data_IF_571109668800
#
_entry.id   IF_571109668800
#
_cell.length_a   1.000
_cell.length_b   1.000
_cell.length_c   1.000
_cell.angle_alpha   90.00
_cell.angle_beta   90.00
_cell.angle_gamma   90.00
#
_symmetry.space_group_name_H-M   'P 1'
#
loop_
_entity.id
_entity.type
_entity.pdbx_description
1 polymer ?
#
# COMPACT_ATOMS: atom_id res chain seq x y z
N UNK A 1 -25.56 -14.95 1.85
CA UNK A 1 -25.70 -13.30 2.53
C UNK A 1 -24.37 -12.25 2.19
N UNK A 2 -24.57 -11.73 1.32
CA UNK A 2 -23.39 -10.73 1.00
C UNK A 2 -23.33 -9.96 2.52
N UNK A 3 -21.61 -9.79 2.59
CA UNK A 3 -21.37 -8.78 3.83
C UNK A 3 -21.86 -7.44 3.29
N UNK A 4 -22.00 -6.63 4.66
CA UNK A 4 -22.72 -5.34 4.48
C UNK A 4 -21.75 -4.68 3.66
N UNK A 5 -21.80 -3.66 3.39
CA UNK A 5 -21.03 -2.28 2.77
C UNK A 5 -19.93 -1.90 3.64
N UNK A 6 -21.25 -1.54 4.53
CA UNK A 6 -19.98 -0.75 6.13
C UNK A 6 -18.96 -1.72 6.50
N UNK A 7 -18.84 -2.66 6.50
CA UNK A 7 -18.11 -3.62 7.23
C UNK A 7 -16.98 -3.90 6.00
N UNK A 8 -17.01 -4.36 4.97
CA UNK A 8 -16.12 -4.37 3.67
C UNK A 8 -15.03 -3.55 4.08
N UNK A 9 -16.12 -1.59 3.99
CA UNK A 9 -15.39 -0.83 3.89
C UNK A 9 -14.42 -0.27 5.23
N UNK A 10 -14.92 -0.11 6.36
CA UNK A 10 -14.27 -0.74 7.29
C UNK A 10 -13.04 -1.41 7.21
N UNK A 11 -13.13 -2.94 7.13
CA UNK A 11 -12.04 -3.93 6.92
C UNK A 11 -11.02 -3.17 5.61
N UNK A 12 -11.20 -2.85 4.53
CA UNK A 12 -10.63 -2.52 3.80
C UNK A 12 -9.36 -1.28 4.33
N UNK A 13 -10.30 0.01 4.87
CA UNK A 13 -9.46 0.79 5.44
C UNK A 13 -8.81 0.52 6.48
N UNK A 14 -9.29 -0.46 7.59
CA UNK A 14 -7.74 -1.03 8.76
C UNK A 14 -7.47 -1.73 7.99
N UNK A 15 -7.35 -2.14 6.95
CA UNK A 15 -5.70 -3.50 6.62
C UNK A 15 -4.97 -2.26 5.82
N UNK A 16 -5.17 -1.46 4.79
CA UNK A 16 -4.21 -0.30 4.59
C UNK A 16 -3.72 0.43 5.44
N UNK A 17 -4.35 0.96 6.43
CA UNK A 17 -3.62 1.54 7.68
C UNK A 17 -2.65 0.86 8.25
N UNK A 18 -2.83 -0.72 8.88
CA UNK A 18 -2.47 -1.38 9.26
C UNK A 18 -1.07 -1.60 8.63
N UNK A 19 -1.07 -2.10 6.88
CA UNK A 19 -0.33 -2.12 6.08
C UNK A 19 0.76 -1.18 6.26
N UNK A 20 0.07 0.74 6.30
CA UNK A 20 1.08 1.70 6.25
C UNK A 20 2.07 1.57 7.59
N UNK A 21 1.64 1.10 8.80
CA UNK A 21 2.16 1.08 9.77
C UNK A 21 3.22 0.13 9.61
N UNK A 22 2.67 -1.38 9.12
CA UNK A 22 3.55 -2.34 9.48
C UNK A 22 4.96 -1.80 8.59
N UNK A 23 4.31 -1.21 7.13
CA UNK A 23 5.97 -0.37 6.44
C UNK A 23 6.52 0.49 6.73
N UNK A 24 6.25 1.06 8.34
CA UNK A 24 6.87 2.37 8.99
C UNK A 24 8.14 1.46 9.74
N UNK A 25 7.14 0.40 10.72
CA UNK A 25 7.99 -0.33 11.88
C UNK A 25 8.80 -1.31 10.95
N UNK A 26 8.57 -1.51 9.39
CA UNK A 26 9.73 -2.70 8.62
C UNK A 26 10.89 -1.29 8.33
N UNK A 27 10.82 -0.31 8.08
CA UNK A 27 11.86 0.89 7.91
C UNK A 27 12.76 1.67 8.59
N UNK A 28 12.21 1.40 10.28
CA UNK A 28 12.44 1.16 11.27
C UNK A 28 13.43 0.09 11.70
N UNK A 29 13.27 -0.89 11.56
CA UNK A 29 13.82 -2.33 11.61
C UNK A 29 15.04 -2.29 10.56
N UNK A 30 15.09 -1.90 9.33
CA UNK A 30 16.06 -1.56 8.29
C UNK A 30 17.17 -0.55 8.81
N UNK A 31 16.79 0.41 9.52
CA UNK A 31 17.79 1.42 9.66
C UNK A 31 18.47 1.12 10.96
N UNK A 32 18.15 0.06 11.96
CA UNK A 32 18.64 -0.69 12.71
C UNK A 32 19.49 -1.65 12.51
N UNK A 33 19.49 -2.01 11.42
CA UNK A 33 20.40 -3.46 10.73
C UNK A 33 19.47 -4.50 10.98
N UNK A 34 18.21 -4.44 11.27
CA UNK A 34 17.66 -5.84 12.07
C UNK A 34 17.00 -5.99 10.43
N UNK A 35 17.72 -6.72 9.65
CA UNK A 35 16.94 -7.64 8.34
C UNK A 35 15.77 -8.16 8.29
N UNK A 36 16.09 -9.64 9.51
CA UNK A 36 15.14 -10.38 9.29
C UNK A 36 13.86 -9.59 9.87
N UNK A 37 13.67 -9.02 11.08
CA UNK A 37 12.36 -7.97 11.21
C UNK A 37 12.02 -6.96 10.34
N UNK A 38 13.09 -6.79 9.53
CA UNK A 38 12.53 -5.62 8.27
C UNK A 38 11.68 -6.52 7.15
N UNK A 39 12.35 -7.71 7.38
CA UNK A 39 11.62 -8.58 6.12
C UNK A 39 10.04 -9.29 6.54
N UNK A 40 10.10 -9.45 7.92
CA UNK A 40 8.64 -10.27 8.17
C UNK A 40 7.82 -8.48 8.17
N UNK A 41 8.29 -7.41 8.80
CA UNK A 41 7.13 -6.53 8.42
C UNK A 41 6.75 -6.10 7.40
N UNK A 42 7.75 -5.85 6.10
CA UNK A 42 7.94 -5.57 4.70
C UNK A 42 6.80 -6.86 4.10
N UNK A 43 6.41 -8.14 4.56
CA UNK A 43 5.95 -9.32 4.33
C UNK A 43 4.38 -8.80 4.79
N UNK A 44 4.43 -8.67 5.90
CA UNK A 44 2.89 -8.00 6.88
C UNK A 44 2.47 -7.08 6.16
N UNK A 45 2.77 -6.30 5.98
CA UNK A 45 2.33 -4.65 4.70
C UNK A 45 2.11 -4.85 3.10
N UNK A 46 2.92 -6.12 3.08
CA UNK A 46 2.25 -6.77 1.49
C UNK A 46 1.45 -7.66 1.35
N UNK A 47 1.21 -8.16 2.51
CA UNK A 47 -0.09 -9.31 2.36
C UNK A 47 -1.26 -8.28 3.05
N UNK A 48 -0.85 -7.46 3.97
CA UNK A 48 -2.28 -6.63 4.00
C UNK A 48 -2.58 -5.54 3.30
N UNK A 49 -1.74 -4.95 1.96
CA UNK A 49 -1.83 -3.99 1.18
C UNK A 49 -2.95 -5.01 -0.30
N UNK A 50 -1.89 -6.48 0.01
CA UNK A 50 -2.84 -7.03 -1.17
C UNK A 50 -4.63 -7.53 -0.85
N UNK A 51 -4.49 -7.60 0.73
CA UNK A 51 -6.04 -8.15 1.23
C UNK A 51 -6.88 -6.42 1.07
N UNK A 52 -6.17 -6.03 1.07
CA UNK A 52 -7.53 -4.33 0.67
C UNK A 52 -7.08 -4.09 -0.48
N UNK A 53 -6.24 -4.53 -1.33
CA UNK A 53 -6.69 -4.23 -2.79
C UNK A 53 -8.25 -5.51 -3.48
N UNK A 54 -7.68 -6.34 -2.50
CA UNK A 54 -9.19 -7.72 -2.56
C UNK A 54 -10.39 -7.03 -2.45
N UNK A 55 -10.45 -6.36 -0.89
CA UNK A 55 -12.00 -6.35 -0.85
C UNK A 55 -12.30 -4.33 -0.84
N UNK A 56 -11.24 -3.99 -1.68
CA UNK A 56 -11.64 -2.21 -2.38
C UNK A 56 -11.98 -3.07 -3.57
N UNK A 57 -11.73 -4.01 -4.77
CA UNK A 57 -11.93 -4.70 -5.83
C UNK A 57 -13.33 -5.20 -5.79
N UNK A 58 -13.58 -5.70 -4.79
CA UNK A 58 -14.95 -6.61 -4.09
C UNK A 58 -16.02 -5.66 -4.21
N UNK A 59 -15.77 -4.53 -3.29
CA UNK A 59 -16.48 -3.03 -2.87
C UNK A 59 -16.78 -2.87 -4.55
N UNK A 60 -15.92 -2.29 -5.20
CA UNK A 60 -16.16 -1.41 -6.34
C UNK A 60 -17.17 -2.90 -7.44
N UNK A 61 -17.10 -4.06 -7.95
CA UNK A 61 -17.68 -5.06 -8.44
C UNK A 61 -18.84 -5.05 -7.74
N UNK A 62 -19.12 -5.10 -6.57
CA UNK A 62 -20.27 -5.12 -6.16
C UNK A 62 -21.41 -3.51 -6.10
N UNK A 63 -20.91 -2.77 -6.34
CA UNK A 63 -21.37 -1.04 -6.68
C UNK A 63 -21.43 -0.09 -5.39
N UNK A 64 -20.60 -0.66 -4.80
CA UNK A 64 -20.27 0.15 -2.77
C UNK A 64 -19.93 1.40 -3.51
N UNK A 65 -19.74 1.92 -4.46
CA UNK A 65 -18.99 3.03 -4.73
C UNK A 65 -20.01 4.43 -4.24
N UNK A 66 -19.18 5.48 -3.36
CA UNK A 66 -19.55 7.07 -2.65
C UNK A 66 -19.08 7.56 -3.51
N UNK A 67 -20.00 8.50 -4.09
CA UNK A 67 -19.72 9.83 -4.63
C UNK A 67 -19.42 11.29 -3.79
N UNK A 68 -19.35 11.63 -4.06
CA UNK A 68 -18.95 13.30 -3.26
C UNK A 68 -19.92 14.64 -3.78
N UNK A 69 -20.65 14.54 -2.56
CA UNK A 69 -21.85 15.31 -2.43
C UNK A 69 -21.44 16.60 -1.51
N UNK A 70 -20.71 17.15 -1.04
CA UNK A 70 -20.34 18.14 0.01
C UNK A 70 -20.47 19.42 -0.95
N UNK A 71 -19.94 20.42 -0.15
CA UNK A 71 -20.28 22.08 -0.86
C UNK A 71 -19.15 22.04 -2.30
N UNK A 72 -19.88 22.98 -3.22
CA UNK A 72 -19.61 22.93 -4.49
C UNK A 72 -17.79 23.33 -4.52
N UNK A 73 -17.50 24.61 -3.64
CA UNK A 73 -16.37 25.05 -3.81
C UNK A 73 -15.53 24.07 -3.03
N UNK A 74 -15.15 22.92 -2.39
CA UNK A 74 -14.55 21.80 -1.94
C UNK A 74 -14.50 20.54 -3.27
N UNK A 75 -15.39 20.36 -3.94
CA UNK A 75 -14.95 19.63 -5.27
C UNK A 75 -13.95 19.63 -6.23
N UNK A 76 -13.24 20.74 -6.38
CA UNK A 76 -11.85 20.86 -7.18
C UNK A 76 -11.14 19.89 -6.22
N UNK A 77 -10.70 20.87 -4.41
CA UNK A 77 -9.76 20.38 -4.13
C UNK A 77 -9.53 18.84 -3.60
N UNK A 78 -11.21 18.17 -3.79
CA UNK A 78 -11.26 16.75 -3.47
C UNK A 78 -11.30 16.04 -4.68
N UNK A 79 -11.04 16.34 -5.96
CA UNK A 79 -10.73 16.03 -7.07
C UNK A 79 -9.44 15.65 -7.04
N UNK A 80 -8.78 16.91 -7.02
CA UNK A 80 -7.18 16.81 -7.32
C UNK A 80 -6.53 15.83 -6.20
N UNK A 81 -6.84 16.01 -5.16
CA UNK A 81 -6.83 14.57 -3.91
C UNK A 81 -7.22 13.21 -4.71
N UNK A 82 -8.04 13.25 -4.90
CA UNK A 82 -8.78 11.75 -5.71
C UNK A 82 -7.48 11.31 -6.86
N UNK A 83 -7.64 11.77 -7.87
CA UNK A 83 -6.95 11.80 -9.03
C UNK A 83 -5.62 11.90 -8.85
N UNK A 84 -4.60 12.32 -7.61
CA UNK A 84 -3.64 12.12 -7.55
C UNK A 84 -3.78 10.45 -6.57
N UNK A 85 -4.01 10.71 -5.44
CA UNK A 85 -4.46 9.18 -5.41
C UNK A 85 -4.50 8.29 -6.05
N UNK A 86 -5.92 7.76 -7.16
CA UNK A 86 -5.71 7.07 -7.82
C UNK A 86 -4.15 6.79 -8.67
N UNK A 87 -3.44 7.81 -9.26
CA UNK A 87 -2.44 7.87 -9.96
C UNK A 87 -1.34 7.45 -9.28
N UNK A 88 -1.06 8.04 -8.11
CA UNK A 88 -0.23 6.69 -6.96
C UNK A 88 -0.08 5.46 -6.51
N UNK A 89 -1.78 5.25 -6.41
CA UNK A 89 -2.05 3.87 -6.52
C UNK A 89 -1.75 2.80 -7.45
N UNK A 90 -2.06 3.51 -8.72
CA UNK A 90 -1.87 2.77 -9.67
C UNK A 90 -0.03 2.75 -10.33
N UNK A 91 0.63 3.74 -9.28
CA UNK A 91 1.86 3.59 -9.94
C UNK A 91 2.80 2.65 -8.32
N UNK A 92 1.98 2.81 -7.63
CA UNK A 92 2.68 1.53 -6.06
C UNK A 92 2.76 0.34 -6.67
N UNK A 93 1.35 -0.02 -6.83
CA UNK A 93 1.56 -2.09 -7.62
C UNK A 93 3.15 -2.14 -8.09
N UNK A 94 3.01 -1.90 -9.51
CA UNK A 94 4.60 -1.94 -10.15
C UNK A 94 5.66 -1.51 -9.31
N UNK A 95 5.75 -0.75 -8.61
CA UNK A 95 7.03 -0.52 -7.38
C UNK A 95 7.27 -1.45 -6.99
N UNK A 96 6.29 -1.78 -5.97
CA UNK A 96 5.96 -2.51 -5.25
C UNK A 96 6.23 -4.52 -5.57
N UNK A 97 5.93 -4.73 -6.97
CA UNK A 97 6.23 -5.71 -7.22
C UNK A 97 7.92 -5.90 -7.74
N UNK A 98 7.83 -4.97 -8.07
CA UNK A 98 9.49 -4.44 -8.55
C UNK A 98 10.92 -4.94 -7.00
N UNK A 99 10.32 -4.02 -6.41
CA UNK A 99 11.15 -4.19 -5.00
C UNK A 99 10.96 -5.70 -4.48
N UNK A 100 10.23 -6.38 -4.58
CA UNK A 100 9.57 -8.22 -4.08
C UNK A 100 10.21 -8.77 -5.58
N UNK A 101 10.27 -8.18 -6.63
CA UNK A 101 11.16 -9.21 -7.32
C UNK A 101 12.75 -9.21 -7.08
N UNK A 102 13.55 -8.23 -6.84
CA UNK A 102 14.42 -7.98 -6.63
C UNK A 102 15.19 -8.35 -5.24
N UNK A 103 14.11 -8.52 -4.17
CA UNK A 103 14.24 -9.64 -2.90
C UNK A 103 14.25 -10.68 -3.07
N UNK A 104 13.26 -11.26 -4.06
CA UNK A 104 13.36 -12.62 -4.49
C UNK A 104 14.73 -13.18 -5.08
N UNK A 105 15.24 -12.28 -6.17
CA UNK A 105 16.27 -12.56 -6.73
C UNK A 105 17.72 -12.75 -6.01
N UNK A 106 17.40 -11.80 -4.48
CA UNK A 106 18.71 -11.70 -4.08
C UNK A 106 18.69 -12.44 -2.98
N UNK A 107 17.51 -13.23 -1.98
CA UNK A 107 17.27 -14.08 -1.38
C UNK A 107 18.02 -15.51 -1.87
N UNK A 108 17.58 -15.57 -3.43
CA UNK A 108 17.69 -16.95 -4.25
C UNK A 108 19.13 -16.76 -4.21
N UNK A 109 19.97 -15.72 -4.47
CA UNK A 109 21.26 -16.03 -4.81
C UNK A 109 22.01 -16.06 -3.80
N UNK A 110 21.48 -15.42 -2.50
CA UNK A 110 22.46 -15.38 -1.14
C UNK A 110 21.49 -16.78 -0.27
N UNK A 111 20.62 -17.77 -0.45
CA UNK A 111 20.12 -18.66 0.29
C UNK A 111 19.70 -18.65 1.55
N UNK A 112 20.41 -17.14 2.10
CA UNK A 112 20.30 -16.91 3.51
C UNK A 112 20.91 -15.19 3.82
N UNK A 113 19.95 -14.70 4.82
CA UNK A 113 20.32 -13.33 5.20
C UNK A 113 21.42 -13.17 5.39
N UNK A 114 22.19 -13.76 5.65
CA UNK A 114 23.69 -13.50 6.33
C UNK A 114 24.42 -13.45 5.53
N UNK A 115 24.42 -14.14 3.99
CA UNK A 115 25.46 -14.32 3.37
C UNK A 115 25.13 -13.21 2.10
N UNK A 116 24.01 -12.33 2.02
CA UNK A 116 23.39 -11.35 1.24
C UNK A 116 25.10 -10.57 0.86
N UNK A 117 25.78 -10.56 2.03
CA UNK A 117 27.12 -9.19 1.53
C UNK A 117 28.48 -10.17 1.42
N UNK A 118 28.11 -11.22 1.23
CA UNK A 118 28.97 -12.79 0.51
C UNK A 118 29.07 -12.81 -0.65
N UNK A 119 27.86 -12.64 -1.21
CA UNK A 119 27.63 -13.68 -2.43
C UNK A 119 27.43 -11.65 -3.47
N UNK A 120 27.69 -11.59 -4.44
CA UNK A 120 28.47 -10.72 -5.32
C UNK A 120 26.58 -10.73 -6.47
N UNK A 121 26.29 -11.35 -6.54
CA UNK A 121 24.59 -11.73 -7.23
C UNK A 121 23.64 -11.12 -6.33
N UNK A 122 23.78 -11.44 -5.17
CA UNK A 122 23.09 -11.12 -3.73
C UNK A 122 23.04 -9.45 -3.51
N UNK A 123 24.58 -9.02 -3.49
CA UNK A 123 24.34 -7.81 -3.15
C UNK A 123 23.90 -6.59 -4.22
N UNK A 124 24.15 -6.84 -5.42
CA UNK A 124 23.77 -6.37 -6.70
C UNK A 124 22.34 -6.36 -6.77
N UNK A 125 21.23 -7.51 -6.58
CA UNK A 125 20.22 -7.56 -6.31
C UNK A 125 19.42 -6.78 -5.37
N UNK A 126 20.15 -6.74 -4.11
CA UNK A 126 19.82 -5.70 -2.95
C UNK A 126 19.88 -4.04 -3.24
N UNK A 127 20.98 -3.90 -3.81
CA UNK A 127 21.16 -2.40 -4.42
C UNK A 127 20.23 -1.93 -5.25
N UNK A 128 19.92 -2.81 -6.34
CA UNK A 128 18.63 -2.46 -7.25
C UNK A 128 17.12 -2.20 -6.36
N UNK A 129 17.59 -3.46 -5.74
CA UNK A 129 15.92 -3.21 -4.11
C UNK A 129 15.83 -1.73 -3.62
N UNK A 130 17.02 -1.29 -2.89
CA UNK A 130 17.32 -0.17 -2.33
C UNK A 130 16.96 0.96 -3.01
N UNK A 131 17.52 1.18 -4.24
CA UNK A 131 17.17 2.14 -5.30
C UNK A 131 15.78 1.74 -5.75
N UNK A 132 14.98 0.88 -5.69
CA UNK A 132 13.53 1.31 -6.16
C UNK A 132 12.71 1.17 -4.74
N UNK A 133 13.21 0.82 -3.68
CA UNK A 133 12.22 1.14 -2.45
C UNK A 133 12.37 2.32 -1.99
N UNK A 134 13.38 3.32 -2.51
CA UNK A 134 13.48 5.27 -2.22
C UNK A 134 12.03 5.19 -3.16
N UNK A 135 11.73 5.17 -4.06
CA UNK A 135 10.24 5.79 -4.57
C UNK A 135 8.90 4.62 -3.74
N UNK A 136 8.98 3.54 -3.41
CA UNK A 136 8.29 2.90 -3.26
C UNK A 136 7.54 2.90 -2.27
N UNK A 137 8.37 3.19 -1.05
CA UNK A 137 7.69 3.96 0.37
C UNK A 137 7.61 4.88 0.71
N UNK A 138 7.91 6.24 -0.42
CA UNK A 138 6.90 7.14 -0.13
C UNK A 138 5.91 7.37 -0.99
N UNK A 139 5.34 7.18 -1.69
CA UNK A 139 4.40 6.46 -2.89
C UNK A 139 3.47 5.64 -2.06
N UNK A 140 3.53 4.56 -1.36
CA UNK A 140 3.00 3.64 -0.64
C UNK A 140 2.25 4.36 0.50
N UNK A 141 3.16 5.09 1.08
CA UNK A 141 2.90 5.71 2.12
C UNK A 141 1.27 6.90 1.70
N UNK A 142 2.21 7.70 1.07
CA UNK A 142 0.95 9.16 0.33
C UNK A 142 -0.15 7.60 -0.47
N UNK A 143 -0.04 6.99 -0.89
CA UNK A 143 -1.41 5.87 -0.75
C UNK A 143 -2.15 5.87 0.44
N UNK A 144 -1.52 5.33 1.49
CA UNK A 144 -1.98 5.30 2.70
C UNK A 144 -2.79 5.69 3.12
N UNK A 145 -2.29 7.36 3.57
CA UNK A 145 -2.47 8.55 3.98
C UNK A 145 -3.59 9.12 3.29
N UNK A 146 -3.74 9.41 1.84
CA UNK A 146 -4.69 10.30 1.00
C UNK A 146 -5.87 9.18 1.12
N UNK A 147 -5.72 8.12 0.78
CA UNK A 147 -7.04 6.82 1.01
C UNK A 147 -7.76 7.07 1.95
N UNK A 148 -6.78 7.11 3.58
CA UNK A 148 -7.50 7.44 4.83
C UNK A 148 -8.57 9.04 5.07
N UNK A 149 -7.90 9.59 4.35
CA UNK A 149 -8.12 10.96 4.58
C UNK A 149 -9.88 11.09 3.36
N UNK A 150 -9.55 10.26 2.10
CA UNK A 150 -10.75 10.00 0.99
C UNK A 150 -12.29 9.64 1.63
N UNK A 151 -11.83 8.62 2.68
CA UNK A 151 -12.41 8.07 3.38
C UNK A 151 -13.12 9.00 4.16
N UNK A 152 -12.09 9.53 5.38
CA UNK A 152 -12.98 10.25 6.13
C UNK A 152 -13.96 11.33 5.40
N UNK A 153 -13.77 12.00 4.39
CA UNK A 153 -14.24 12.66 3.26
C UNK A 153 -15.50 12.78 2.74
N UNK A 154 -15.41 10.92 1.95
CA UNK A 154 -16.43 10.21 1.70
C UNK A 154 -17.74 9.78 3.20
N UNK A 155 -16.56 9.12 4.46
CA UNK A 155 -17.83 9.30 5.44
C UNK A 155 -18.81 10.58 5.89
N UNK A 156 -17.85 11.99 5.91
CA UNK A 156 -19.18 13.02 6.62
C UNK A 156 -19.78 13.44 4.87
N UNK A 157 -19.49 13.47 3.32
CA UNK A 157 -19.71 14.15 2.49
C UNK A 157 -20.43 13.59 1.36
N UNK A 158 -20.09 12.14 1.58
CA UNK A 158 -20.47 10.93 0.35
C UNK A 158 -22.07 10.46 0.52
N UNK A 159 -22.41 10.20 -0.82
CA UNK A 159 -23.52 9.71 -1.22
C UNK A 159 -23.19 8.37 -1.89
N UNK A 160 -24.10 7.60 -1.33
CA UNK A 160 -24.14 6.39 -2.33
C UNK A 160 -24.64 5.92 -3.48
N UNK A 161 -23.79 5.61 -4.77
CA UNK A 161 -23.87 6.04 -6.31
C UNK A 161 -25.04 4.65 -6.59
N UNK A 162 -26.78 4.91 -6.56
CA UNK A 162 -27.90 3.92 -6.75
C UNK A 162 -27.53 3.78 -8.20
N UNK A 163 -27.10 2.49 -9.25
CA UNK A 163 -27.35 2.35 -10.39
C UNK A 163 -28.33 1.67 -10.86
#
# INVERSE_FOLDING_TARGET
>A
MLPDAAVINQAAVATIVLSGIALLIGVYFIRQNQRESHMRAMLTASVLATLFLVLYLTRLALGYEKSFAGPAEWKPAYLVLLLSHIAMAAANLPLALVALWYTYKGMRAAGSLQNIDAVPAARRAFDQHRRWVRWTVPVWLYVAVTGWVIYLILGRWGTVMTR
#
